data_IF_420501805551
#
_entry.id   IF_420501805551
#
_cell.length_a   1.000
_cell.length_b   1.000
_cell.length_c   1.000
_cell.angle_alpha   90.00
_cell.angle_beta   90.00
_cell.angle_gamma   90.00
#
_symmetry.space_group_name_H-M   'P 1'
#
loop_
_entity.id
_entity.type
_entity.pdbx_description
1 polymer ?
#
# COMPACT_ATOMS: atom_id res chain seq x y z
N UNK A 1 9.69 1.37 71.17
CA UNK A 1 10.21 1.21 69.84
C UNK A 1 10.22 -0.33 69.19
N UNK A 2 8.74 -0.40 68.64
CA UNK A 2 8.55 -1.69 68.07
C UNK A 2 8.95 -1.67 66.40
N UNK A 3 9.83 -2.41 66.47
CA UNK A 3 10.30 -2.07 64.61
C UNK A 3 8.94 -3.01 64.17
N UNK A 4 8.54 -2.57 63.22
CA UNK A 4 7.62 -3.26 62.63
C UNK A 4 8.90 -4.11 61.18
N UNK A 5 8.55 -5.27 61.45
CA UNK A 5 9.91 -6.25 60.48
C UNK A 5 8.54 -6.53 59.39
N UNK A 6 9.16 -6.15 58.11
CA UNK A 6 8.21 -6.75 56.89
C UNK A 6 8.45 -8.27 56.86
N UNK A 7 7.42 -8.78 57.04
CA UNK A 7 7.59 -10.26 56.74
C UNK A 7 7.69 -10.07 55.01
N UNK A 8 8.47 -11.01 54.25
CA UNK A 8 8.90 -11.09 53.16
C UNK A 8 8.75 -12.41 53.19
N UNK A 9 7.36 -12.88 52.77
CA UNK A 9 6.84 -14.47 52.23
C UNK A 9 7.38 -15.36 51.36
N UNK A 10 8.58 -15.79 51.13
CA UNK A 10 9.63 -16.76 50.00
C UNK A 10 9.02 -17.51 48.78
N UNK A 11 7.57 -17.48 48.82
CA UNK A 11 7.26 -18.00 47.89
C UNK A 11 5.90 -17.22 46.93
N UNK A 12 5.52 -15.95 47.17
CA UNK A 12 4.54 -15.16 46.69
C UNK A 12 5.43 -14.23 45.43
N UNK A 13 6.76 -13.86 45.89
CA UNK A 13 7.30 -12.62 45.06
C UNK A 13 7.36 -13.99 43.73
N UNK A 14 7.70 -15.09 43.63
CA UNK A 14 8.27 -16.46 42.88
C UNK A 14 7.10 -16.22 41.53
N UNK A 15 6.12 -16.47 42.48
CA UNK A 15 4.56 -17.03 42.09
C UNK A 15 4.39 -15.95 41.13
N UNK A 16 4.44 -15.05 41.73
CA UNK A 16 4.36 -12.99 41.34
C UNK A 16 4.80 -12.90 40.03
N UNK A 17 6.09 -12.71 40.14
CA UNK A 17 7.10 -12.84 38.90
C UNK A 17 6.87 -14.20 37.86
N UNK A 18 6.84 -14.98 38.19
CA UNK A 18 6.33 -16.09 36.94
C UNK A 18 4.93 -15.39 36.12
N UNK A 19 3.60 -15.08 37.18
CA UNK A 19 2.98 -14.67 36.34
C UNK A 19 2.82 -13.59 35.63
N UNK A 20 3.62 -12.61 36.06
CA UNK A 20 4.18 -11.45 35.52
C UNK A 20 5.22 -11.25 34.20
N UNK A 21 5.81 -12.55 34.26
CA UNK A 21 6.37 -12.77 32.67
C UNK A 21 5.59 -13.26 31.99
N UNK A 22 4.75 -14.38 31.88
CA UNK A 22 4.20 -15.01 31.13
C UNK A 22 3.14 -13.97 30.40
N UNK A 23 2.56 -13.22 31.36
CA UNK A 23 1.72 -12.09 31.03
C UNK A 23 2.62 -11.27 30.07
N UNK A 24 3.75 -10.65 30.35
CA UNK A 24 4.54 -9.74 29.16
C UNK A 24 5.06 -10.66 28.33
N UNK A 25 5.44 -11.40 28.13
CA UNK A 25 5.16 -12.65 26.87
C UNK A 25 4.44 -13.11 26.15
N UNK A 26 3.13 -13.47 26.50
CA UNK A 26 2.04 -13.14 26.14
C UNK A 26 1.77 -11.92 25.26
N UNK A 27 1.85 -10.33 26.05
CA UNK A 27 1.28 -9.39 25.36
C UNK A 27 3.07 -9.23 24.09
N UNK A 28 4.02 -9.45 24.44
CA UNK A 28 4.94 -9.95 23.21
C UNK A 28 4.51 -10.70 22.11
N UNK A 29 4.09 -11.31 22.50
CA UNK A 29 3.45 -12.10 21.01
C UNK A 29 1.87 -11.94 20.60
N UNK A 30 1.48 -11.15 21.21
CA UNK A 30 0.22 -10.75 20.45
C UNK A 30 0.74 -9.64 19.45
N UNK A 31 1.66 -8.58 20.17
CA UNK A 31 2.47 -7.53 19.52
C UNK A 31 3.07 -7.94 17.52
N UNK A 32 3.82 -9.06 18.34
CA UNK A 32 4.52 -9.94 17.02
C UNK A 32 3.16 -10.33 15.79
N UNK A 33 2.34 -10.93 16.15
CA UNK A 33 1.45 -11.55 15.62
C UNK A 33 0.45 -10.54 14.84
N UNK A 34 0.24 -9.63 15.44
CA UNK A 34 -0.39 -8.37 15.40
C UNK A 34 0.26 -7.51 13.93
N UNK A 35 1.67 -7.18 14.26
CA UNK A 35 2.72 -6.61 13.26
C UNK A 35 2.72 -7.67 11.86
N UNK A 36 2.73 -9.02 11.81
CA UNK A 36 3.33 -9.56 11.40
C UNK A 36 1.56 -9.77 10.11
N UNK A 37 0.53 -9.83 10.55
CA UNK A 37 -0.39 -10.04 10.21
C UNK A 37 -0.54 -8.70 9.30
N UNK A 38 -0.60 -7.29 9.95
CA UNK A 38 -0.36 -6.28 9.06
C UNK A 38 0.57 -6.09 7.74
N UNK A 39 1.14 -6.79 7.73
CA UNK A 39 2.68 -6.40 7.22
C UNK A 39 2.10 -7.82 5.84
N UNK A 40 1.87 -8.89 6.31
CA UNK A 40 1.58 -9.63 5.42
C UNK A 40 -0.07 -9.63 4.47
N UNK A 41 -1.32 -9.26 5.29
CA UNK A 41 -2.65 -8.55 4.92
C UNK A 41 -2.39 -7.64 4.29
N UNK A 42 -2.48 -6.31 5.51
CA UNK A 42 -2.25 -5.00 4.63
C UNK A 42 -1.39 -4.65 3.60
N UNK A 43 -0.23 -4.67 4.20
CA UNK A 43 1.09 -4.62 3.01
C UNK A 43 0.90 -5.30 1.81
N UNK A 44 1.15 -6.11 1.79
CA UNK A 44 0.90 -7.67 1.05
C UNK A 44 -0.52 -7.11 -0.04
N UNK A 45 -1.57 -6.68 0.24
CA UNK A 45 -3.09 -6.33 -0.65
C UNK A 45 -1.61 -4.79 -1.08
N UNK A 46 -1.21 -4.05 -0.82
CA UNK A 46 -0.59 -3.02 -1.98
C UNK A 46 0.66 -3.04 -2.13
N UNK A 47 0.92 -4.16 -2.22
CA UNK A 47 1.81 -4.82 -3.12
C UNK A 47 1.14 -5.62 -4.16
N UNK A 48 -0.08 -6.44 -4.32
CA UNK A 48 -0.55 -6.68 -5.70
C UNK A 48 -1.42 -6.00 -5.92
N UNK A 49 -1.48 -4.69 -5.69
CA UNK A 49 -2.22 -3.42 -6.31
C UNK A 49 -1.29 -2.57 -7.15
N UNK A 50 -0.13 -2.70 -6.71
CA UNK A 50 1.17 -2.14 -7.94
C UNK A 50 0.88 -3.57 -8.85
N UNK A 51 1.01 -4.78 -8.43
CA UNK A 51 1.44 -5.76 -9.36
C UNK A 51 0.27 -5.59 -10.92
N UNK A 52 -0.06 -4.91 -11.02
CA UNK A 52 -1.44 -5.14 -11.75
C UNK A 52 -0.20 -3.70 -12.77
N UNK A 53 0.68 -5.11 -13.42
CA UNK A 53 1.54 -4.62 -14.60
C UNK A 53 0.81 -4.57 -15.99
N UNK A 54 -0.11 -3.46 -16.40
CA UNK A 54 -0.56 -3.25 -17.44
C UNK A 54 0.17 -4.03 -19.11
N UNK A 55 0.33 -5.50 -18.98
CA UNK A 55 0.96 -5.95 -20.20
C UNK A 55 0.22 -6.15 -21.20
N UNK A 56 -1.32 -5.00 -21.18
CA UNK A 56 -1.98 -4.59 -22.49
C UNK A 56 -0.91 -3.28 -23.03
N UNK A 57 -0.72 -4.39 -24.53
CA UNK A 57 0.01 -2.67 -25.30
C UNK A 57 -0.53 -1.72 -25.70
N UNK A 58 -0.56 -0.53 -25.63
CA UNK A 58 -1.82 0.85 -25.82
C UNK A 58 -1.68 0.38 -27.67
N UNK A 59 -2.85 0.84 -28.14
CA UNK A 59 -2.93 0.66 -29.51
C UNK A 59 -4.13 2.13 -30.22
N UNK A 60 -3.84 2.72 -31.11
CA UNK A 60 -4.59 3.59 -31.64
C UNK A 60 -6.17 2.75 -32.09
N UNK A 61 -7.20 3.40 -31.59
CA UNK A 61 -8.33 3.23 -31.36
C UNK A 61 -8.95 2.86 -29.97
N UNK A 62 -8.21 2.22 -28.96
CA UNK A 62 -8.58 2.87 -27.35
C UNK A 62 -9.17 3.45 -26.86
N UNK A 63 -10.01 3.09 -26.16
CA UNK A 63 -10.17 4.55 -24.86
C UNK A 63 -9.81 4.65 -23.70
N UNK A 64 -9.27 5.12 -23.45
CA UNK A 64 -8.62 5.93 -21.82
C UNK A 64 -9.02 7.40 -20.97
N UNK A 65 -9.04 7.11 -19.95
CA UNK A 65 -9.12 7.90 -19.13
C UNK A 65 -7.67 8.81 -19.18
N UNK A 66 -8.13 10.31 -19.71
CA UNK A 66 -7.07 11.44 -19.68
C UNK A 66 -7.02 11.69 -18.07
N UNK A 67 -5.47 11.94 -17.66
CA UNK A 67 -5.36 12.84 -16.61
C UNK A 67 -5.63 13.92 -16.51
N UNK A 68 -6.25 14.58 -15.10
CA UNK A 68 -6.46 16.35 -15.07
C UNK A 68 -5.80 16.27 -13.89
N UNK A 69 -5.09 17.38 -14.03
CA UNK A 69 -4.71 17.87 -12.51
C UNK A 69 -5.46 18.40 -11.58
N UNK A 70 -6.78 18.86 -12.13
CA UNK A 70 -7.83 19.34 -10.88
C UNK A 70 -9.00 18.32 -10.59
N UNK A 71 -8.79 16.99 -11.32
CA UNK A 71 -9.85 16.38 -10.89
C UNK A 71 -9.03 14.81 -9.79
N UNK A 72 -9.75 14.13 -9.73
CA UNK A 72 -9.57 12.62 -9.53
C UNK A 72 -9.70 12.20 -10.57
N UNK A 73 -8.42 10.85 -11.01
CA UNK A 73 -8.35 10.14 -12.15
C UNK A 73 -9.31 9.71 -12.28
N UNK A 74 -9.87 9.04 -11.54
CA UNK A 74 -11.43 8.37 -12.13
C UNK A 74 -12.59 9.15 -12.56
N UNK A 75 -12.24 10.65 -12.60
CA UNK A 75 -13.39 11.30 -13.43
C UNK A 75 -12.47 12.31 -14.29
N UNK A 76 -11.47 12.02 -14.62
CA UNK A 76 -10.73 12.45 -15.80
C UNK A 76 -11.82 12.26 -17.16
N UNK A 77 -11.55 13.01 -18.22
CA UNK A 77 -12.41 12.99 -19.50
C UNK A 77 -12.07 11.67 -19.85
N UNK A 78 -13.26 11.36 -20.92
CA UNK A 78 -12.54 9.89 -21.80
C UNK A 78 -11.89 10.20 -22.83
N UNK A 79 -11.06 9.64 -23.66
CA UNK A 79 -9.97 10.34 -24.81
C UNK A 79 -10.11 8.89 -25.86
N UNK A 80 -9.91 8.88 -27.27
CA UNK A 80 -9.65 8.01 -28.30
C UNK A 80 -8.44 7.94 -28.18
N UNK A 81 -7.23 6.83 -28.46
CA UNK A 81 -6.34 7.20 -29.09
C UNK A 81 -6.31 7.06 -30.28
N UNK A 82 -5.86 8.18 -31.38
CA UNK A 82 -5.53 8.19 -32.51
C UNK A 82 -4.48 7.94 -33.33
N UNK A 83 -3.31 8.24 -32.75
CA UNK A 83 -2.30 7.76 -33.36
C UNK A 83 -1.18 7.78 -31.86
N UNK A 84 0.14 6.67 -32.06
CA UNK A 84 1.18 6.60 -31.39
C UNK A 84 2.36 7.03 -31.81
N UNK A 85 2.94 8.06 -30.92
CA UNK A 85 4.19 9.06 -31.69
C UNK A 85 5.34 7.97 -31.00
N UNK A 86 5.92 7.69 -31.94
CA UNK A 86 7.45 6.83 -31.90
C UNK A 86 8.31 7.28 -31.43
N UNK A 87 9.58 7.30 -30.93
CA UNK A 87 10.97 7.73 -30.70
C UNK A 87 12.01 7.33 -31.51
N UNK A 88 12.57 7.88 -32.22
CA UNK A 88 14.07 7.42 -32.84
C UNK A 88 14.45 6.10 -31.77
N UNK A 89 14.04 5.85 -30.91
CA UNK A 89 14.54 4.08 -30.73
C UNK A 89 13.47 3.19 -30.90
N UNK A 90 12.30 3.61 -31.31
CA UNK A 90 11.39 2.71 -31.52
C UNK A 90 10.24 2.45 -30.79
N UNK A 91 10.62 2.89 -28.86
CA UNK A 91 9.57 3.23 -28.12
C UNK A 91 8.58 4.30 -28.25
N UNK A 92 7.36 3.40 -27.29
CA UNK A 92 6.14 4.64 -27.62
C UNK A 92 6.35 5.53 -26.60
N UNK A 93 6.72 6.87 -26.07
CA UNK A 93 6.35 7.49 -25.05
C UNK A 93 5.50 8.97 -24.95
N UNK A 94 4.55 9.02 -26.06
CA UNK A 94 4.13 10.03 -26.35
C UNK A 94 2.92 9.40 -27.36
N UNK A 95 1.55 10.20 -26.77
CA UNK A 95 0.02 9.21 -27.57
C UNK A 95 -0.52 10.59 -27.50
N UNK A 96 -1.17 10.75 -28.81
CA UNK A 96 -2.24 11.52 -29.03
C UNK A 96 -3.57 11.32 -29.01
N UNK A 97 -4.37 11.75 -28.09
CA UNK A 97 -5.92 11.71 -27.64
C UNK A 97 -6.67 12.18 -28.47
N UNK A 98 -7.75 12.13 -28.86
CA UNK A 98 -9.08 12.95 -28.75
C UNK A 98 -9.89 12.80 -27.95
N UNK A 99 -10.41 13.70 -27.56
CA UNK A 99 -11.38 13.76 -26.28
C UNK A 99 -12.58 14.54 -26.99
N UNK A 100 -13.87 14.52 -26.62
CA UNK A 100 -15.02 15.33 -27.01
C UNK A 100 -14.82 16.97 -27.32
N UNK A 101 -14.02 17.51 -26.37
CA UNK A 101 -13.42 18.67 -26.62
C UNK A 101 -12.59 19.33 -27.14
N UNK A 102 -11.37 18.26 -27.25
CA UNK A 102 -10.05 18.47 -27.32
C UNK A 102 -9.31 17.38 -28.41
N UNK A 103 -8.15 17.80 -28.77
CA UNK A 103 -7.06 17.00 -29.09
C UNK A 103 -5.78 17.22 -28.60
N UNK A 104 -5.05 16.25 -27.83
CA UNK A 104 -4.11 15.91 -26.63
C UNK A 104 -3.26 15.16 -27.04
N UNK A 105 -1.46 16.02 -26.33
CA UNK A 105 -0.42 15.12 -26.48
C UNK A 105 -0.27 14.76 -24.67
N UNK A 106 -0.75 13.04 -24.62
CA UNK A 106 0.06 12.74 -23.27
C UNK A 106 1.52 11.94 -23.53
N UNK A 107 2.09 11.76 -22.39
CA UNK A 107 2.98 10.29 -22.32
C UNK A 107 2.36 9.71 -21.74
N UNK A 108 2.57 8.54 -22.09
CA UNK A 108 2.76 7.18 -21.62
C UNK A 108 3.22 7.14 -19.75
N UNK A 109 2.09 6.84 -18.97
CA UNK A 109 3.05 6.34 -17.59
C UNK A 109 2.98 5.09 -17.20
#
# INVERSE_FOLDING_TARGET
MIRHQRVVVPGLDVADHNSLNKRIKYRQAIQRDLRDRFRSEYLGQLVQKRSFKTSKSISAGDIVLVGSDNLKKIYGPLGKIIELLQSKDKGIRLVRVKTTNSMLLRPIQ
#
